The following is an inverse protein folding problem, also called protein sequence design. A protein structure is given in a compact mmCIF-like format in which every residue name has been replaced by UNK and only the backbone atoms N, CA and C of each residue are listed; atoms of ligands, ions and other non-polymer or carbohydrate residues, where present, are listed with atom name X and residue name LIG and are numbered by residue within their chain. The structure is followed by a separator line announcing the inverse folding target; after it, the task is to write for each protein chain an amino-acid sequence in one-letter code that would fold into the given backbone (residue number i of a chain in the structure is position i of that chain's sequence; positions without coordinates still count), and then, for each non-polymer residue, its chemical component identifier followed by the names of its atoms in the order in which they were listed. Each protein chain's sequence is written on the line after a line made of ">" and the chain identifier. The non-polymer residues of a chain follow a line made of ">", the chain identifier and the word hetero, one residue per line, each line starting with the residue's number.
data_IF_328213896056
#
_entry.id   IF_328213896056
#
_cell.length_a   1.000
_cell.length_b   1.000
_cell.length_c   1.000
_cell.angle_alpha   90.00
_cell.angle_beta   90.00
_cell.angle_gamma   90.00
#
_symmetry.space_group_name_H-M   'P 1'
#
loop_
_entity.id
_entity.type
_entity.pdbx_description
1 polymer ?
#
# COMPACT_ATOMS: atom_id res chain seq x y z
N UNK A 1 -0.36 -13.79 3.42
CA UNK A 1 -0.94 -12.91 4.44
C UNK A 1 -1.69 -11.62 4.00
N UNK A 2 -2.77 -11.01 4.08
CA UNK A 2 -3.24 -9.98 3.52
C UNK A 2 -3.67 -9.08 4.95
N UNK A 3 -3.49 -7.57 4.91
CA UNK A 3 -3.53 -6.85 5.73
C UNK A 3 -3.46 -5.86 5.52
N UNK A 4 -3.92 -4.63 6.27
CA UNK A 4 -3.54 -3.20 6.10
C UNK A 4 -2.82 -2.97 6.75
N UNK A 5 -1.73 -2.06 6.34
CA UNK A 5 -0.43 -1.24 7.47
C UNK A 5 -1.02 -0.75 8.51
N UNK A 6 -1.60 -0.27 8.12
CA UNK A 6 -2.19 0.82 9.66
C UNK A 6 -2.59 -0.43 10.54
N UNK A 7 -3.67 -1.82 10.17
CA UNK A 7 -3.91 -3.01 11.41
C UNK A 7 -2.69 -3.60 11.65
N UNK A 8 -1.90 -3.62 10.66
CA UNK A 8 -0.66 -3.93 11.29
C UNK A 8 0.33 -3.52 12.45
N UNK A 9 0.19 -2.44 12.13
CA UNK A 9 1.18 -1.35 12.88
C UNK A 9 0.38 -1.42 14.51
N UNK A 10 -1.11 -1.15 14.41
CA UNK A 10 -1.73 -1.33 15.64
C UNK A 10 -1.43 -2.57 16.73
N UNK A 11 -1.79 -3.66 15.69
CA UNK A 11 -1.52 -4.50 16.58
C UNK A 11 -0.28 -5.39 16.96
N UNK A 12 0.53 -4.92 16.59
CA UNK A 12 1.65 -5.84 16.12
C UNK A 12 3.31 -4.69 16.76
N UNK A 13 2.45 -3.94 16.63
CA UNK A 13 3.34 -2.30 17.29
C UNK A 13 4.80 -2.82 16.27
N UNK A 14 6.29 -3.26 17.62
CA UNK A 14 7.41 -3.35 17.19
C UNK A 14 7.87 -4.41 15.82
N UNK A 15 6.86 -5.36 15.77
CA UNK A 15 6.99 -6.51 14.90
C UNK A 15 6.33 -6.11 13.84
N UNK A 16 5.93 -5.37 13.36
CA UNK A 16 5.11 -4.68 12.32
C UNK A 16 5.72 -4.78 11.07
N UNK A 17 6.73 -4.10 10.92
CA UNK A 17 7.98 -4.27 10.14
C UNK A 17 7.97 -5.82 9.49
N UNK A 18 8.35 -6.57 10.47
CA UNK A 18 8.88 -7.90 9.97
C UNK A 18 7.86 -8.62 9.19
N UNK A 19 6.68 -8.41 9.48
CA UNK A 19 5.50 -8.80 8.80
C UNK A 19 5.38 -8.38 7.39
N UNK A 20 5.40 -6.75 7.36
CA UNK A 20 5.20 -6.03 6.61
C UNK A 20 6.60 -6.98 5.42
N UNK A 21 7.67 -6.54 6.03
CA UNK A 21 8.99 -6.85 5.20
C UNK A 21 9.09 -8.65 4.65
N UNK A 22 7.79 -9.30 4.90
CA UNK A 22 7.65 -10.87 4.54
C UNK A 22 6.54 -11.02 3.41
N UNK A 23 5.78 -9.63 2.97
CA UNK A 23 4.77 -9.86 2.20
C UNK A 23 5.67 -9.54 0.94
N UNK A 24 5.02 -10.43 -0.06
CA UNK A 24 5.44 -10.37 -1.25
C UNK A 24 5.23 -9.34 -2.18
N UNK A 25 3.87 -8.79 -1.79
CA UNK A 25 2.80 -7.93 -2.82
C UNK A 25 3.01 -6.78 -1.86
N UNK A 26 3.02 -5.43 -1.89
CA UNK A 26 2.92 -4.49 -1.22
C UNK A 26 1.65 -3.34 -2.05
N UNK A 27 0.63 -2.88 -2.18
CA UNK A 27 -0.37 -2.27 -3.13
C UNK A 27 -0.52 -0.78 -2.32
N UNK A 28 -0.17 0.65 -2.88
CA UNK A 28 -0.15 1.78 -2.34
C UNK A 28 -1.68 2.69 -2.89
N UNK A 29 -2.57 2.49 -1.83
CA UNK A 29 -3.41 3.55 -2.30
C UNK A 29 -3.62 4.83 -2.32
N UNK A 30 -2.57 5.71 -1.70
CA UNK A 30 -2.32 6.69 -1.80
C UNK A 30 -2.46 7.11 0.34
N UNK A 31 -2.01 7.70 0.63
CA UNK A 31 -1.93 8.20 2.02
C UNK A 31 -1.25 9.26 2.34
N UNK A 32 -0.88 9.45 3.59
CA UNK A 32 -0.28 10.99 4.04
C UNK A 32 1.05 10.70 5.33
N UNK A 33 0.77 9.45 5.30
CA UNK A 33 1.66 8.87 6.54
C UNK A 33 3.27 9.15 6.24
N UNK A 34 3.80 10.02 6.85
CA UNK A 34 5.24 9.95 6.47
C UNK A 34 6.45 8.97 6.11
N UNK A 35 6.05 8.11 7.41
CA UNK A 35 6.70 6.30 7.25
C UNK A 35 6.75 5.92 6.10
N UNK A 36 5.38 5.88 5.62
CA UNK A 36 5.18 4.90 4.25
C UNK A 36 5.46 5.47 3.30
N UNK A 37 5.60 6.70 3.21
CA UNK A 37 5.67 7.75 1.71
C UNK A 37 7.44 7.53 1.92
N UNK A 38 8.30 7.87 3.23
CA UNK A 38 9.51 7.67 2.77
C UNK A 38 9.97 6.42 2.55
N UNK A 39 9.36 5.19 3.08
CA UNK A 39 9.83 3.74 2.64
C UNK A 39 9.45 3.71 1.02
N UNK A 40 8.11 4.02 0.56
CA UNK A 40 8.19 3.88 -0.44
C UNK A 40 8.68 4.30 -1.38
N UNK A 41 9.43 5.90 -1.04
CA UNK A 41 10.06 6.25 -2.06
C UNK A 41 11.31 5.25 -1.99
N UNK A 42 11.84 5.35 -0.53
CA UNK A 42 13.19 4.22 -1.04
C UNK A 42 13.15 3.13 -1.77
N UNK A 43 12.32 2.72 -1.41
CA UNK A 43 12.05 1.28 -2.28
C UNK A 43 11.89 1.42 -3.60
N UNK A 44 11.37 2.67 -4.33
CA UNK A 44 10.95 2.77 -5.80
C UNK A 44 12.52 3.38 -6.36
N UNK A 45 13.40 3.87 -5.38
CA UNK A 45 14.65 4.08 -5.22
C UNK A 45 14.93 5.37 -6.68
N UNK A 46 16.35 5.25 -7.12
CA UNK A 46 16.76 6.57 -7.55
C UNK A 46 17.16 6.53 -9.19
N UNK A 47 16.69 7.29 -10.06
CA UNK A 47 17.24 7.52 -11.46
C UNK A 47 18.32 7.96 -11.67
N UNK A 48 19.41 7.83 -12.51
CA UNK A 48 20.34 8.83 -13.13
C UNK A 48 20.35 9.51 -13.83
N UNK A 49 19.78 10.96 -13.24
CA UNK A 49 20.09 12.27 -14.07
C UNK A 49 21.51 13.09 -14.62
N UNK A 50 21.00 13.66 -15.63
CA UNK A 50 22.45 14.43 -15.86
C UNK A 50 22.00 16.19 -15.95
N UNK A 51 23.11 16.23 -15.11
CA UNK A 51 23.10 17.75 -14.35
C UNK A 51 23.51 18.40 -15.03
N UNK A 52 23.42 19.37 -15.93
CA UNK A 52 24.53 20.52 -16.76
C UNK A 52 24.42 21.89 -16.36
N UNK A 53 25.29 22.57 -16.09
CA UNK A 53 25.94 23.49 -15.41
C UNK A 53 26.92 24.19 -16.03
N UNK A 54 26.29 25.67 -16.21
CA UNK A 54 26.97 26.52 -17.23
C UNK A 54 27.46 27.68 -16.27
N UNK A 55 28.67 27.73 -16.43
CA UNK A 55 29.38 28.80 -15.63
C UNK A 55 29.59 29.81 -17.07
N UNK A 56 28.92 31.10 -16.52
CA UNK A 56 29.31 31.91 -17.14
C UNK A 56 29.96 33.31 -16.28
N UNK A 57 31.34 33.15 -16.17
CA UNK A 57 32.15 34.74 -15.78
C UNK A 57 32.48 35.62 -16.85
N UNK A 58 31.89 36.32 -16.89
CA UNK A 58 31.16 37.92 -17.02
C UNK A 58 33.09 38.67 -16.41
N UNK A 59 34.14 38.95 -17.16
CA UNK A 59 35.68 39.68 -16.68
C UNK A 59 36.00 39.74 -17.70
N UNK A 60 37.24 40.32 -17.66
CA UNK A 60 38.29 40.61 -18.86
C UNK A 60 38.85 39.43 -19.61
N UNK A 61 38.57 38.60 -18.97
CA UNK A 61 38.29 37.09 -19.44
C UNK A 61 37.49 36.26 -19.54
N UNK A 62 36.48 36.35 -20.48
CA UNK A 62 35.39 35.61 -20.84
C UNK A 62 35.94 33.76 -20.98
N UNK A 63 35.68 32.84 -19.90
CA UNK A 63 35.46 31.78 -19.74
C UNK A 63 34.36 30.97 -19.96
N UNK A 64 34.15 29.70 -20.24
CA UNK A 64 32.77 29.25 -20.79
C UNK A 64 33.42 27.79 -20.38
N UNK A 65 32.73 27.64 -19.26
CA UNK A 65 32.63 25.87 -18.60
C UNK A 65 31.57 25.20 -18.88
N UNK A 66 31.35 24.40 -18.99
CA UNK A 66 30.67 23.15 -19.17
C UNK A 66 30.54 22.42 -17.93
N UNK A 67 30.38 21.98 -16.82
CA UNK A 67 30.29 21.06 -15.85
C UNK A 67 29.28 19.98 -16.04
N UNK A 68 30.01 18.96 -16.47
CA UNK A 68 28.39 17.42 -16.75
C UNK A 68 29.03 16.64 -15.48
N UNK A 69 27.79 16.77 -14.82
CA UNK A 69 27.39 15.91 -13.55
C UNK A 69 26.54 15.10 -13.35
N UNK A 70 26.41 13.41 -13.30
CA UNK A 70 25.66 12.66 -13.13
C UNK A 70 25.23 12.47 -11.32
N UNK A 71 23.74 13.11 -11.31
CA UNK A 71 23.53 12.71 -9.96
C UNK A 71 22.56 11.67 -9.46
N UNK A 72 22.08 11.16 -8.75
CA UNK A 72 21.18 10.42 -8.34
C UNK A 72 19.67 11.64 -8.21
N UNK A 73 18.35 11.09 -9.05
CA UNK A 73 17.26 11.65 -8.45
C UNK A 73 16.29 10.80 -8.12
N UNK A 74 15.63 10.80 -6.96
CA UNK A 74 14.57 9.96 -6.44
C UNK A 74 13.34 9.57 -7.62
N UNK A 75 13.08 8.20 -7.93
CA UNK A 75 12.55 8.05 -9.27
C UNK A 75 10.78 9.24 -8.82
N UNK A 76 10.47 9.11 -7.59
CA UNK A 76 9.55 9.53 -7.02
C UNK A 76 9.72 10.11 -5.78
N UNK A 77 9.69 11.25 -5.20
CA UNK A 77 10.14 12.01 -4.05
C UNK A 77 8.69 11.92 -2.90
N UNK A 78 8.83 12.11 -1.88
CA UNK A 78 7.72 11.59 -1.04
C UNK A 78 6.64 12.50 -1.49
N UNK A 79 6.80 13.95 -1.54
CA UNK A 79 5.82 14.74 -1.54
C UNK A 79 5.15 14.34 -3.28
N UNK A 80 5.73 14.32 -4.03
CA UNK A 80 5.10 13.52 -5.53
C UNK A 80 4.03 12.58 -4.93
N UNK A 81 4.46 11.60 -4.42
CA UNK A 81 3.86 10.44 -3.88
C UNK A 81 2.72 10.90 -3.17
N UNK A 82 2.82 11.87 -2.11
CA UNK A 82 1.68 12.45 -1.01
C UNK A 82 0.55 13.13 -2.38
N UNK A 83 0.96 13.56 -3.50
CA UNK A 83 0.34 14.44 -4.23
C UNK A 83 -0.32 13.56 -5.38
N UNK A 84 -0.22 12.63 -5.37
CA UNK A 84 -0.47 11.01 -6.28
C UNK A 84 -1.76 11.27 -6.27
N UNK A 85 -2.49 11.09 -7.92
CA UNK A 85 -3.98 11.45 -8.13
C UNK A 85 -4.48 9.98 -7.08
N UNK A 86 -5.93 10.48 -7.10
CA UNK A 86 -6.62 9.21 -6.15
C UNK A 86 -7.27 8.64 -7.24
N UNK A 87 -6.87 8.14 -8.21
CA UNK A 87 -7.43 7.35 -9.26
C UNK A 87 -5.74 6.37 -9.97
N UNK A 88 -4.72 6.64 -9.21
CA UNK A 88 -3.56 6.13 -9.29
C UNK A 88 -3.14 5.10 -8.05
N UNK A 89 -2.19 3.82 -8.52
CA UNK A 89 -1.97 3.53 -7.45
C UNK A 89 -0.34 2.79 -8.00
N UNK A 90 0.36 2.55 -6.58
CA UNK A 90 1.61 2.35 -6.73
C UNK A 90 1.51 0.59 -6.25
N UNK A 91 2.16 -0.74 -7.15
CA UNK A 91 2.01 -1.96 -6.57
C UNK A 91 3.60 -2.65 -6.88
N UNK A 92 3.96 -2.97 -6.12
CA UNK A 92 5.65 -4.04 -5.71
C UNK A 92 4.95 -5.24 -5.54
N UNK A 93 5.49 -6.00 -6.89
CA UNK A 93 5.63 -7.16 -6.25
C UNK A 93 6.92 -7.67 -6.02
N UNK A 94 7.70 -8.57 -5.52
CA UNK A 94 8.87 -9.63 -5.10
C UNK A 94 9.37 -9.81 -6.07
N UNK A 95 10.86 -9.65 -6.85
CA UNK A 95 11.33 -10.00 -7.81
C UNK A 95 11.14 -9.21 -9.37
N UNK A 96 10.09 -7.91 -9.21
CA UNK A 96 9.22 -7.22 -10.28
C UNK A 96 10.15 -5.59 -10.10
N UNK A 97 9.95 -4.79 -10.72
CA UNK A 97 9.94 -3.62 -10.55
C UNK A 97 8.99 -3.06 -9.91
N UNK A 98 8.55 -1.49 -9.32
CA UNK A 98 7.27 -1.32 -9.04
C UNK A 98 6.45 -1.01 -10.22
N UNK A 99 5.00 -1.00 -10.17
CA UNK A 99 4.24 -0.39 -10.95
C UNK A 99 3.37 0.38 -10.84
N UNK A 100 3.50 1.60 -11.96
CA UNK A 100 2.21 2.94 -11.59
C UNK A 100 1.22 2.64 -12.24
N UNK A 101 -0.11 2.35 -11.59
CA UNK A 101 -1.31 2.03 -12.63
C UNK A 101 -2.41 2.80 -11.92
N UNK A 102 -3.62 2.55 -12.63
CA UNK A 102 -4.73 2.94 -12.63
C UNK A 102 -5.52 2.15 -11.81
N UNK A 103 -6.40 2.80 -10.29
CA UNK A 103 -6.87 1.53 -9.85
C UNK A 103 -8.14 1.40 -10.83
N UNK A 104 -8.75 0.61 -10.07
CA UNK A 104 -9.57 -0.56 -10.86
C UNK A 104 -11.16 0.29 -10.61
N UNK A 105 -11.75 0.62 -11.16
CA UNK A 105 -13.02 0.96 -10.95
C UNK A 105 -14.36 0.16 -11.29
N UNK A 106 -14.31 0.44 -8.97
CA UNK A 106 -15.42 -1.16 -8.69
C UNK A 106 -16.61 -0.96 -9.55
N UNK A 107 -17.39 0.76 -10.07
CA UNK A 107 -18.30 0.49 -10.64
C UNK A 107 -18.77 -0.43 -11.76
N UNK A 108 -17.06 -1.14 -12.60
CA UNK A 108 -17.66 -1.66 -13.06
C UNK A 108 -17.61 -3.56 -13.19
N UNK A 109 -17.71 -3.76 -11.66
CA UNK A 109 -17.36 -5.07 -11.39
C UNK A 109 -18.81 -5.21 -11.09
N UNK A 110 -19.07 -6.97 -11.69
CA UNK A 110 -20.52 -7.28 -12.02
C UNK A 110 -21.44 -7.83 -10.64
N UNK A 111 -20.26 -7.46 -9.34
CA UNK A 111 -21.06 -7.53 -8.30
C UNK A 111 -21.05 -6.27 -7.85
N UNK A 112 -20.82 -5.20 -8.12
CA UNK A 112 -20.82 -3.62 -7.93
C UNK A 112 -22.62 -3.43 -7.01
N UNK A 113 -23.70 -3.75 -7.92
CA UNK A 113 -24.88 -4.53 -7.37
C UNK A 113 -25.53 -4.75 -6.09
N UNK A 114 -24.52 -5.62 -5.66
CA UNK A 114 -24.76 -6.25 -4.36
C UNK A 114 -24.15 -5.27 -3.13
N UNK A 115 -23.47 -4.05 -3.49
CA UNK A 115 -22.59 -3.50 -2.28
C UNK A 115 -23.73 -2.54 -2.14
N UNK A 116 -23.45 -2.04 -0.10
CA UNK A 116 -24.19 -1.09 -0.30
C UNK A 116 -24.24 0.76 -0.70
N UNK A 117 -22.78 0.49 -1.15
CA UNK A 117 -22.78 1.91 -2.28
C UNK A 117 -23.40 1.91 -3.58
N UNK A 118 -24.48 1.09 -3.90
CA UNK A 118 -24.75 1.29 -4.82
C UNK A 118 -26.50 1.21 -4.66
N UNK A 119 -26.60 0.08 -3.75
CA UNK A 119 -28.18 0.18 -2.75
C UNK A 119 -27.74 -0.27 -1.02
N UNK A 120 -28.43 1.31 -0.36
CA UNK A 120 -28.49 1.00 1.13
C UNK A 120 -29.07 -0.28 1.36
N UNK A 121 -29.71 -1.05 1.01
CA UNK A 121 -30.57 -1.90 1.20
C UNK A 121 -29.50 -3.10 1.59
N UNK A 122 -28.68 -3.11 0.49
CA UNK A 122 -27.57 -4.64 0.82
C UNK A 122 -26.62 -4.17 1.54
N UNK A 123 -26.91 -2.78 2.85
CA UNK A 123 -25.83 -2.39 3.87
C UNK A 123 -26.07 -3.79 4.92
N UNK A 124 -25.08 -3.95 5.53
CA UNK A 124 -24.88 -5.33 6.14
C UNK A 124 -25.18 -5.44 7.84
N UNK A 125 -26.17 -5.25 8.16
CA UNK A 125 -26.47 -5.55 9.83
C UNK A 125 -25.94 -6.01 10.56
N UNK A 126 -24.80 -5.53 11.20
CA UNK A 126 -24.00 -6.69 12.20
C UNK A 126 -25.01 -6.95 13.27
N UNK A 127 -25.90 -6.27 13.96
CA UNK A 127 -26.24 -6.17 15.17
C UNK A 127 -27.74 -7.10 14.88
N UNK A 128 -28.37 -7.26 13.39
CA UNK A 128 -28.96 -8.19 13.05
C UNK A 128 -28.47 -9.91 13.55
N UNK A 129 -27.28 -9.87 12.51
CA UNK A 129 -26.66 -10.81 11.80
C UNK A 129 -26.36 -11.98 13.29
N UNK A 130 -25.30 -11.11 14.29
CA UNK A 130 -25.26 -11.53 15.45
C UNK A 130 -26.31 -12.50 16.03
N UNK A 131 -27.63 -11.14 16.57
CA UNK A 131 -28.69 -11.30 17.11
C UNK A 131 -29.26 -12.64 16.74
N UNK A 132 -28.98 -13.15 15.05
CA UNK A 132 -29.58 -14.30 14.44
C UNK A 132 -28.53 -15.42 14.72
N UNK A 133 -27.56 -15.42 14.70
CA UNK A 133 -26.62 -16.27 15.13
C UNK A 133 -26.63 -16.62 16.24
N UNK A 134 -26.77 -16.32 17.75
CA UNK A 134 -27.02 -16.00 18.59
C UNK A 134 -28.41 -17.10 18.90
N UNK A 135 -29.36 -17.04 18.17
CA UNK A 135 -30.37 -17.89 17.91
C UNK A 135 -30.34 -19.13 17.07
N UNK A 136 -29.60 -19.34 16.48
CA UNK A 136 -28.64 -20.79 16.11
C UNK A 136 -28.64 -21.52 17.14
N UNK A 137 -29.45 -22.33 18.00
CA UNK A 137 -28.57 -23.52 18.79
C UNK A 137 -28.46 -24.50 18.13
N UNK A 138 -27.48 -24.79 17.81
CA UNK A 138 -26.42 -26.13 17.21
C UNK A 138 -27.36 -27.05 18.28
N UNK A 139 -27.74 -27.45 17.25
CA UNK A 139 -28.36 -29.28 17.73
C UNK A 139 -27.42 -30.40 17.55
N UNK A 140 -27.25 -31.05 19.35
CA UNK A 140 -26.23 -31.72 19.62
C UNK A 140 -26.05 -32.41 18.81
N UNK A 141 -26.27 -32.56 17.35
CA UNK A 141 -25.79 -33.74 16.28
C UNK A 141 -25.30 -33.17 15.16
N UNK A 142 -25.09 -32.03 15.50
CA UNK A 142 -24.31 -31.45 14.84
C UNK A 142 -23.05 -31.79 14.80
N UNK A 143 -22.31 -32.30 13.90
CA UNK A 143 -20.14 -33.02 13.58
C UNK A 143 -19.85 -31.83 13.74
N UNK A 144 -19.78 -31.06 14.85
CA UNK A 144 -18.61 -29.91 14.51
C UNK A 144 -17.12 -30.78 14.73
N UNK A 145 -16.69 -30.70 13.24
CA UNK A 145 -15.41 -30.70 12.27
C UNK A 145 -14.98 -30.41 13.59
N UNK A 146 -13.60 -30.96 13.47
CA UNK A 146 -12.67 -30.91 14.79
C UNK A 146 -12.14 -29.43 14.84
N UNK A 147 -12.46 -28.43 15.42
CA UNK A 147 -11.40 -27.10 15.30
C UNK A 147 -10.27 -27.41 16.08
N UNK A 148 -9.61 -27.61 15.24
CA UNK A 148 -8.14 -27.48 15.70
C UNK A 148 -7.84 -26.47 16.73
N UNK A 149 -8.00 -26.89 17.88
CA UNK A 149 -7.59 -25.42 18.94
C UNK A 149 -5.53 -25.56 18.63
N UNK A 150 -5.68 -23.82 18.17
CA UNK A 150 -4.19 -23.78 17.91
C UNK A 150 -3.70 -22.97 19.31
N UNK A 151 -4.05 -23.68 20.18
CA UNK A 151 -3.88 -23.35 21.66
C UNK A 151 -2.70 -23.89 22.19
N UNK A 152 -1.98 -24.70 21.64
CA UNK A 152 -0.83 -25.55 22.58
C UNK A 152 0.40 -26.00 21.14
N UNK A 153 0.71 -24.74 21.21
CA UNK A 153 2.37 -24.50 20.68
C UNK A 153 3.02 -23.32 21.36
N UNK A 154 3.16 -24.03 22.67
CA UNK A 154 3.98 -23.42 24.03
C UNK A 154 4.97 -24.38 24.81
N UNK A 155 5.90 -25.00 23.69
CA UNK A 155 7.36 -25.26 24.12
C UNK A 155 8.90 -25.30 23.30
#
# INVERSE_FOLDING_TARGET
>A
LVGSEMCIRDRYKDNASTIEGNCDTTLFLGGKEKDTLKDLAEILGKETIDLYNTSDTRGTSQSYGLNYQKTGKELMSQDEIAVMDGSKCIMQLRGVRPFFSDKFDITKHKQYPLLSDYDKKNEFDIEKYVKNRNRLRFKRNDVVDEVCDVGEIAE
#
